data_IF_350554630186
#
_entry.id   IF_350554630186
#
_cell.length_a   1.000
_cell.length_b   1.000
_cell.length_c   1.000
_cell.angle_alpha   90.00
_cell.angle_beta   90.00
_cell.angle_gamma   90.00
#
_symmetry.space_group_name_H-M   'P 1'
#
loop_
_entity.id
_entity.type
_entity.pdbx_description
1 polymer ?
#
# COMPACT_ATOMS: atom_id res chain seq x y z
N UNK A 1 -8.22 3.54 3.18
CA UNK A 1 -7.21 4.26 4.16
C UNK A 1 -6.89 4.70 4.80
N UNK A 2 -7.94 6.37 5.07
CA UNK A 2 -7.84 7.65 5.96
C UNK A 2 -7.73 6.71 7.49
N UNK A 3 -8.57 5.80 7.84
CA UNK A 3 -8.33 5.32 8.82
C UNK A 3 -6.97 4.33 9.51
N UNK A 4 -6.22 3.79 8.45
CA UNK A 4 -4.83 3.19 9.04
C UNK A 4 -3.72 4.60 8.76
N UNK A 5 -3.77 5.60 8.07
CA UNK A 5 -2.95 6.52 8.03
C UNK A 5 -4.13 7.98 7.51
N UNK A 6 -4.35 8.78 8.67
CA UNK A 6 -5.08 9.28 8.69
C UNK A 6 -4.34 10.55 8.11
N UNK A 7 -3.40 11.08 8.32
CA UNK A 7 -2.88 12.34 7.60
C UNK A 7 -2.16 11.75 5.75
N UNK A 8 -2.85 10.53 5.14
CA UNK A 8 -2.70 9.99 3.79
C UNK A 8 -3.23 11.54 2.91
N UNK A 9 -2.60 11.64 2.05
CA UNK A 9 -3.12 12.53 0.97
C UNK A 9 -2.55 12.11 -0.48
N UNK A 10 -2.29 10.91 -0.97
CA UNK A 10 -1.75 10.28 -2.32
C UNK A 10 -2.90 9.61 -2.94
N UNK A 11 -3.20 9.79 -3.55
CA UNK A 11 -4.53 9.39 -4.22
C UNK A 11 -4.91 10.11 -6.03
N UNK A 12 -5.02 11.57 -5.95
CA UNK A 12 -5.53 12.36 -7.19
C UNK A 12 -4.30 12.61 -7.97
N UNK A 13 -2.99 12.39 -7.75
CA UNK A 13 -2.10 12.36 -8.18
C UNK A 13 -1.75 10.88 -9.29
N UNK A 14 -2.14 9.59 -8.66
CA UNK A 14 -2.63 8.67 -9.36
C UNK A 14 -3.17 8.15 -10.08
N UNK A 15 -4.45 8.86 -9.86
CA UNK A 15 -5.91 9.32 -11.47
C UNK A 15 -5.74 10.12 -11.83
N UNK A 16 -4.88 11.13 -12.17
CA UNK A 16 -4.78 12.26 -13.05
C UNK A 16 -5.43 13.44 -12.96
N UNK A 17 -6.17 13.52 -11.53
CA UNK A 17 -6.80 14.41 -11.30
C UNK A 17 -6.09 16.02 -11.21
N UNK A 18 -6.28 17.04 -11.40
CA UNK A 18 -5.79 18.53 -11.56
C UNK A 18 -5.51 18.92 -10.40
N UNK A 19 -4.01 19.49 -10.19
CA UNK A 19 -3.70 20.73 -9.27
C UNK A 19 -4.64 22.11 -9.67
N UNK A 20 -5.09 22.45 -8.65
CA UNK A 20 -6.22 23.54 -9.21
C UNK A 20 -5.51 25.00 -8.56
N UNK A 21 -4.88 25.68 -9.24
CA UNK A 21 -4.39 26.92 -9.41
C UNK A 21 -4.05 27.70 -7.68
N UNK A 22 -6.19 28.17 -7.79
CA UNK A 22 -6.91 28.93 -6.71
C UNK A 22 -7.12 28.59 -5.19
N UNK A 23 -6.50 26.85 -5.07
CA UNK A 23 -6.46 26.02 -3.97
C UNK A 23 -5.58 26.24 -3.12
N UNK A 24 -5.51 26.83 -1.42
CA UNK A 24 -4.36 27.17 -0.69
C UNK A 24 -3.46 26.42 -1.12
N UNK A 25 -4.21 24.61 -0.08
CA UNK A 25 -3.87 23.81 0.03
C UNK A 25 -3.78 22.62 -0.96
N UNK A 26 -2.55 22.72 -2.11
CA UNK A 26 -2.97 21.95 -3.39
C UNK A 26 -2.67 20.17 -2.97
N UNK A 27 -2.03 19.70 -2.20
CA UNK A 27 -1.80 18.56 -1.86
C UNK A 27 -3.30 17.97 -1.30
N UNK A 28 -3.98 18.98 -0.26
CA UNK A 28 -5.67 18.63 0.42
C UNK A 28 -6.35 18.44 -0.36
N UNK A 29 -6.73 19.62 -1.63
CA UNK A 29 -7.76 20.11 -2.58
C UNK A 29 -7.51 18.82 -3.49
N UNK A 30 -6.64 18.57 -4.15
CA UNK A 30 -6.39 17.53 -5.22
C UNK A 30 -6.67 15.89 -4.40
N UNK A 31 -6.46 16.00 -3.16
CA UNK A 31 -6.74 14.37 -2.67
C UNK A 31 -7.99 14.41 -2.02
N UNK A 32 -8.75 15.91 -1.76
CA UNK A 32 -10.23 15.89 -1.78
C UNK A 32 -10.91 15.54 -2.82
N UNK A 33 -11.17 15.94 -3.70
CA UNK A 33 -11.37 15.27 -5.21
C UNK A 33 -11.40 14.32 -5.42
N UNK A 34 -10.49 13.23 -5.16
CA UNK A 34 -9.83 12.10 -5.11
C UNK A 34 -11.04 11.21 -4.51
N UNK A 35 -10.97 11.60 -3.18
CA UNK A 35 -12.13 11.23 -2.01
C UNK A 35 -13.56 10.98 -2.30
N UNK A 36 -14.05 12.15 -3.44
CA UNK A 36 -15.04 12.42 -3.79
C UNK A 36 -15.57 11.54 -5.19
N UNK A 37 -14.49 11.72 -5.97
CA UNK A 37 -14.71 11.08 -6.93
C UNK A 37 -14.19 9.51 -6.86
N UNK A 38 -14.48 8.87 -5.87
CA UNK A 38 -14.00 7.71 -5.35
C UNK A 38 -14.24 6.55 -5.87
N UNK A 39 -16.39 6.76 -5.57
CA UNK A 39 -17.23 5.62 -6.64
C UNK A 39 -17.45 5.93 -7.85
N UNK A 40 -16.97 6.91 -8.59
CA UNK A 40 -16.32 6.48 -10.30
C UNK A 40 -14.88 5.65 -10.26
N UNK A 41 -13.84 6.42 -9.61
CA UNK A 41 -12.44 5.69 -9.84
C UNK A 41 -12.49 4.60 -9.30
N UNK A 42 -13.55 3.61 -8.82
CA UNK A 42 -13.56 2.69 -8.12
C UNK A 42 -13.28 1.25 -9.07
N UNK A 43 -13.71 1.41 -10.68
CA UNK A 43 -13.76 0.30 -11.34
C UNK A 43 -12.13 0.23 -11.61
N UNK A 44 -11.75 1.34 -12.18
CA UNK A 44 -10.08 1.35 -11.95
C UNK A 44 -9.36 0.55 -10.81
N UNK A 45 -10.00 1.35 -9.54
CA UNK A 45 -8.89 0.78 -8.76
C UNK A 45 -9.22 -0.76 -8.54
N UNK A 46 -10.40 -1.54 -8.75
CA UNK A 46 -10.23 -2.65 -8.99
C UNK A 46 -9.64 -3.35 -10.62
N UNK A 47 -9.37 -2.68 -11.57
CA UNK A 47 -8.55 -3.07 -12.82
C UNK A 47 -7.24 -3.19 -12.27
N UNK A 48 -6.66 -2.08 -11.63
CA UNK A 48 -5.31 -1.91 -11.73
C UNK A 48 -4.85 -2.30 -10.11
N UNK A 49 -5.43 -2.15 -8.93
CA UNK A 49 -4.59 -2.23 -7.49
C UNK A 49 -4.59 -3.90 -7.61
N UNK A 50 -3.01 -4.13 -6.88
CA UNK A 50 -2.77 -5.30 -6.65
C UNK A 50 -3.14 -6.23 -5.47
N UNK A 51 -3.85 -5.45 -4.42
CA UNK A 51 -5.48 -5.92 -3.54
C UNK A 51 -6.01 -6.29 -3.80
N UNK A 52 -6.52 -5.65 -5.05
CA UNK A 52 -8.11 -6.54 -5.65
C UNK A 52 -8.01 -7.73 -6.28
N UNK A 53 -6.66 -7.40 -7.21
CA UNK A 53 -7.09 -9.05 -8.01
C UNK A 53 -5.82 -9.81 -7.18
N UNK A 54 -5.61 -9.70 -5.86
CA UNK A 54 -4.81 -10.98 -5.17
C UNK A 54 -5.91 -12.45 -5.56
N UNK A 55 -5.31 -12.94 -6.29
CA UNK A 55 -5.96 -14.87 -6.10
C UNK A 55 -4.54 -15.50 -5.67
N UNK A 56 -5.16 -16.76 -5.22
CA UNK A 56 -4.55 -17.97 -4.64
C UNK A 56 -3.57 -18.60 -5.29
N UNK A 57 -3.28 -18.45 -6.94
CA UNK A 57 -2.42 -18.80 -7.61
C UNK A 57 -0.62 -17.91 -7.96
N UNK A 58 -0.80 -16.49 -6.92
CA UNK A 58 -0.60 -15.64 -7.01
C UNK A 58 1.10 -16.14 -6.52
N UNK A 59 2.30 -15.45 -7.17
CA UNK A 59 3.58 -15.85 -6.67
C UNK A 59 3.58 -15.50 -4.94
N UNK A 60 4.72 -16.44 -4.33
CA UNK A 60 5.49 -15.30 -3.27
C UNK A 60 5.71 -13.69 -2.98
N UNK A 61 5.08 -12.54 -2.38
CA UNK A 61 5.57 -11.82 -1.95
C UNK A 61 6.58 -11.17 -0.89
N UNK A 62 7.49 -10.66 -1.41
CA UNK A 62 8.40 -10.29 -0.36
C UNK A 62 8.09 -8.74 -0.60
N UNK A 63 7.85 -7.59 0.78
CA UNK A 63 7.83 -6.42 1.14
C UNK A 63 8.97 -5.93 2.42
N UNK A 64 9.63 -4.98 2.01
CA UNK A 64 10.14 -4.24 2.74
C UNK A 64 10.13 -2.82 3.24
N UNK A 65 9.83 -2.27 4.39
CA UNK A 65 9.86 -1.06 4.51
C UNK A 65 10.69 -0.09 5.41
N UNK A 66 10.73 0.93 5.79
CA UNK A 66 11.92 1.61 6.28
C UNK A 66 11.46 1.82 7.99
N UNK A 67 10.21 1.72 7.98
CA UNK A 67 9.79 2.27 9.05
C UNK A 67 8.38 1.23 9.96
N UNK A 68 8.62 1.21 11.36
CA UNK A 68 7.13 0.53 11.81
C UNK A 68 5.80 0.49 11.28
N UNK A 69 4.69 -0.37 11.35
CA UNK A 69 3.45 0.09 10.87
C UNK A 69 3.01 0.87 12.21
N UNK A 70 2.09 1.92 12.35
CA UNK A 70 1.21 2.48 13.30
C UNK A 70 0.12 2.61 12.87
N UNK A 71 -1.35 1.90 12.61
CA UNK A 71 -2.46 1.79 12.29
C UNK A 71 -3.05 2.75 13.10
N UNK A 72 -3.41 3.70 12.12
CA UNK A 72 -5.01 4.79 12.85
C UNK A 72 -4.06 6.04 13.22
N UNK A 73 -2.50 6.00 13.27
CA UNK A 73 -1.82 7.44 13.35
C UNK A 73 -1.36 8.07 12.18
N UNK A 74 -0.82 9.31 12.48
CA UNK A 74 -0.23 10.06 11.57
C UNK A 74 1.28 9.62 11.29
N UNK A 75 1.77 9.50 9.58
CA UNK A 75 3.14 8.40 9.48
C UNK A 75 3.54 10.24 9.26
N UNK A 76 5.17 9.93 9.40
CA UNK A 76 5.72 10.71 8.28
C UNK A 76 6.02 11.04 7.15
N UNK A 77 5.76 9.61 6.40
CA UNK A 77 6.07 9.54 5.32
C UNK A 77 4.86 8.35 4.85
N UNK A 78 3.37 9.49 4.95
CA UNK A 78 2.33 8.49 4.82
C UNK A 78 2.23 7.51 3.57
N UNK A 79 2.99 8.07 2.23
CA UNK A 79 2.98 7.06 0.93
C UNK A 79 3.49 6.08 1.27
N UNK A 80 4.70 5.89 1.91
CA UNK A 80 6.02 4.84 2.09
C UNK A 80 5.35 4.31 3.54
N UNK A 81 3.76 4.45 4.29
CA UNK A 81 4.11 3.80 5.32
C UNK A 81 3.94 2.00 5.40
N UNK A 82 4.58 1.16 6.20
CA UNK A 82 4.21 -0.23 6.75
C UNK A 82 2.91 -0.77 6.55
N UNK A 83 1.93 0.70 7.00
CA UNK A 83 0.15 0.03 7.22
C UNK A 83 -0.33 -0.16 5.99
N UNK A 84 0.37 0.27 4.66
CA UNK A 84 -0.29 -0.06 3.30
C UNK A 84 0.31 -1.97 3.38
N UNK A 85 1.41 -1.99 3.81
CA UNK A 85 1.75 -3.74 3.57
C UNK A 85 1.17 -4.94 4.73
N UNK A 86 1.01 -3.73 6.10
CA UNK A 86 0.39 -4.98 7.00
C UNK A 86 -1.31 -4.99 6.26
N UNK A 87 -1.67 -4.09 5.74
CA UNK A 87 -3.01 -4.31 5.20
C UNK A 87 -3.10 -5.16 3.71
N UNK A 88 -2.32 -5.60 2.45
CA UNK A 88 -2.00 -6.22 1.57
C UNK A 88 -1.73 -7.53 2.32
N UNK A 89 -1.02 -7.45 3.11
CA UNK A 89 -0.60 -8.61 3.66
C UNK A 89 -1.79 -9.46 4.39
N UNK A 90 -2.73 -8.81 5.21
CA UNK A 90 -4.09 -9.42 5.27
C UNK A 90 -4.98 -10.12 4.49
N UNK A 91 -4.92 -9.30 3.27
CA UNK A 91 -5.40 -9.89 1.95
C UNK A 91 -4.45 -10.74 1.42
N UNK A 92 -3.73 -11.07 1.37
CA UNK A 92 -2.68 -12.40 0.57
C UNK A 92 -2.66 -13.85 1.81
N UNK A 93 -2.55 -13.14 3.12
CA UNK A 93 -2.85 -14.43 3.86
C UNK A 93 -4.23 -14.34 4.15
N UNK A 94 -5.73 -14.12 3.17
CA UNK A 94 -6.61 -14.44 2.75
C UNK A 94 -7.30 -15.56 1.68
N UNK A 95 -6.24 -15.52 1.22
CA UNK A 95 -6.21 -16.33 0.06
C UNK A 95 -4.75 -17.00 0.01
N UNK A 96 -4.11 -17.37 1.29
CA UNK A 96 -2.87 -18.10 1.50
C UNK A 96 -2.02 -18.00 0.18
N UNK A 97 -1.70 -16.58 0.41
CA UNK A 97 -0.40 -16.62 -0.96
C UNK A 97 0.71 -16.21 0.00
N UNK A 98 2.00 -17.15 -0.09
CA UNK A 98 2.98 -16.39 0.73
C UNK A 98 3.42 -15.19 1.02
N UNK A 99 3.79 -14.25 1.90
CA UNK A 99 3.95 -13.39 1.86
C UNK A 99 4.99 -12.76 3.03
N UNK A 100 5.76 -12.49 2.82
CA UNK A 100 7.34 -11.81 3.58
C UNK A 100 7.08 -10.59 4.13
N UNK A 101 6.80 -9.56 5.05
CA UNK A 101 6.83 -8.42 5.27
C UNK A 101 7.93 -8.00 6.27
N UNK A 102 8.89 -7.43 5.29
CA UNK A 102 9.95 -6.78 6.67
C UNK A 102 9.78 -5.32 6.98
N UNK A 103 10.02 -4.96 8.32
CA UNK A 103 10.25 -3.55 8.66
C UNK A 103 11.05 -3.38 9.70
N UNK A 104 11.63 -2.83 10.62
CA UNK A 104 11.86 -3.14 11.53
C UNK A 104 11.55 -3.35 13.08
N UNK A 105 11.64 -4.36 13.64
CA UNK A 105 11.50 -5.59 14.68
C UNK A 105 10.29 -6.24 14.07
N UNK A 106 9.91 -6.35 12.52
CA UNK A 106 8.89 -7.39 12.14
C UNK A 106 9.72 -8.79 12.35
N UNK A 107 8.10 -9.09 13.16
CA UNK A 107 8.67 -10.75 13.53
C UNK A 107 8.30 -11.62 12.26
N UNK A 108 9.14 -12.50 12.53
CA UNK A 108 8.92 -13.75 11.50
C UNK A 108 9.41 -13.32 10.43
N UNK A 109 11.25 -12.88 10.08
CA UNK A 109 11.29 -12.33 9.05
C UNK A 109 12.63 -13.75 8.55
N UNK A 110 12.23 -14.10 7.69
CA UNK A 110 13.17 -15.33 6.92
C UNK A 110 14.66 -14.43 6.48
N UNK A 111 14.28 -13.50 5.49
CA UNK A 111 14.93 -13.13 4.63
C UNK A 111 15.07 -11.53 4.66
N UNK A 112 16.68 -10.88 5.60
CA UNK A 112 16.74 -9.83 5.73
C UNK A 112 16.74 -8.67 4.83
N UNK A 113 16.90 -8.98 3.54
CA UNK A 113 16.80 -8.70 2.21
C UNK A 113 16.01 -9.03 1.04
N UNK A 114 15.92 -8.13 0.25
CA UNK A 114 15.40 -8.40 -1.17
C UNK A 114 16.29 -9.87 -1.97
N UNK A 115 17.18 -9.96 -2.00
CA UNK A 115 18.33 -10.53 -3.04
C UNK A 115 18.28 -12.06 -2.15
N UNK A 116 18.05 -12.34 -1.02
CA UNK A 116 17.91 -13.62 -0.42
C UNK A 116 16.66 -14.05 -0.35
N UNK A 117 15.56 -13.12 -0.74
CA UNK A 117 14.18 -13.49 -0.46
C UNK A 117 14.15 -13.93 -1.98
N UNK A 118 14.63 -13.13 -3.53
CA UNK A 118 14.05 -13.51 -4.49
C UNK A 118 15.02 -15.12 -4.97
N UNK A 119 15.84 -15.10 -4.31
CA UNK A 119 16.67 -16.50 -4.90
C UNK A 119 16.15 -17.54 -4.16
N UNK A 120 15.62 -17.73 -2.92
CA UNK A 120 14.63 -18.74 -2.41
C UNK A 120 13.28 -18.62 -2.98
N UNK A 121 12.56 -17.94 -3.83
CA UNK A 121 11.02 -17.65 -4.13
C UNK A 121 11.62 -18.18 -5.40
N UNK A 122 12.41 -18.29 -6.11
CA UNK A 122 12.65 -18.64 -7.38
C UNK A 122 13.33 -20.28 -7.45
N UNK A 123 13.63 -21.07 -6.56
CA UNK A 123 14.27 -21.88 -6.41
C UNK A 123 13.14 -23.00 -6.12
N UNK A 124 13.09 -24.21 -6.88
CA UNK A 124 11.79 -25.19 -7.02
C UNK A 124 11.95 -25.82 -5.83
#
# INVERSE_FOLDING_TARGET
MKEWTPNSHYGGHAFGIPTIASEGDRRSGRFTRFLESRDSLLPWIQEYSPYALVTADDPPVYMTYKNKPDLGHDAKDPTHSANFGIKLKERLDSVKVPCELVYPEAPNVNHSNLSDAVIDFLIP
#
